data_IF_603045499556
#
_entry.id   IF_603045499556
#
_cell.length_a   1.000
_cell.length_b   1.000
_cell.length_c   1.000
_cell.angle_alpha   90.00
_cell.angle_beta   90.00
_cell.angle_gamma   90.00
#
_symmetry.space_group_name_H-M   'P 1'
#
loop_
_entity.id
_entity.type
_entity.pdbx_description
1 polymer ?
#
# COMPACT_ATOMS: atom_id res chain seq x y z
N UNK A 1 4.64 -4.45 6.67
CA UNK A 1 4.91 -3.05 5.92
C UNK A 1 3.85 -1.87 7.08
N UNK A 2 4.33 -0.84 7.71
CA UNK A 2 3.99 -0.29 8.69
C UNK A 2 3.03 0.66 8.19
N UNK A 3 2.67 0.78 6.63
CA UNK A 3 2.21 1.76 6.09
C UNK A 3 1.12 0.95 5.16
N UNK A 4 0.75 -0.20 5.86
CA UNK A 4 -0.38 -0.81 5.00
C UNK A 4 -1.83 -0.61 5.90
N UNK A 5 -3.00 -1.36 5.69
CA UNK A 5 -3.98 -0.98 6.41
C UNK A 5 -3.89 -1.56 8.02
N UNK A 6 -3.24 -2.38 8.09
CA UNK A 6 -2.37 -3.26 9.03
C UNK A 6 -1.56 -4.16 9.51
N UNK A 7 -0.72 -3.80 9.71
CA UNK A 7 0.50 -4.88 10.25
C UNK A 7 1.11 -4.94 11.40
N UNK A 8 1.52 -6.30 11.39
CA UNK A 8 2.49 -6.82 12.27
C UNK A 8 3.68 -6.85 12.67
N UNK A 9 4.41 -5.89 11.95
CA UNK A 9 5.45 -5.22 11.67
C UNK A 9 6.79 -6.46 10.84
N UNK A 10 6.14 -7.71 11.17
CA UNK A 10 6.88 -8.93 9.97
C UNK A 10 5.70 -10.20 9.89
N UNK A 11 6.09 -10.86 9.60
CA UNK A 11 5.21 -12.39 9.40
C UNK A 11 5.30 -12.32 7.61
N UNK A 12 4.24 -13.45 7.63
CA UNK A 12 3.60 -14.33 6.39
C UNK A 12 2.36 -14.90 6.50
N UNK A 13 2.12 -15.21 5.31
CA UNK A 13 0.88 -16.35 5.29
C UNK A 13 0.56 -17.19 4.32
N UNK A 14 1.19 -18.46 4.27
CA UNK A 14 0.41 -19.62 3.33
C UNK A 14 -1.08 -19.94 3.11
N UNK A 15 -1.61 -19.92 2.23
CA UNK A 15 -3.06 -20.18 2.37
C UNK A 15 -3.18 -21.39 1.12
N UNK A 16 -3.40 -22.79 1.23
CA UNK A 16 -3.87 -23.77 0.20
C UNK A 16 -5.21 -24.37 0.83
N UNK A 17 -6.20 -24.96 -0.65
CA UNK A 17 -6.51 -26.10 -0.28
C UNK A 17 -6.07 -27.63 -0.40
N UNK A 18 -4.36 -27.25 -1.12
CA UNK A 18 -3.87 -28.49 -1.08
C UNK A 18 -3.12 -29.24 0.23
N UNK A 19 -3.09 -30.45 0.41
CA UNK A 19 -3.23 -30.64 2.17
C UNK A 19 -1.66 -30.96 1.77
N UNK A 20 -1.26 -31.51 0.20
CA UNK A 20 0.61 -31.76 0.63
C UNK A 20 0.89 -30.25 0.20
N UNK A 21 0.97 -29.58 0.11
CA UNK A 21 1.45 -28.24 0.09
C UNK A 21 1.26 -27.51 1.73
N UNK A 22 0.34 -27.46 2.12
CA UNK A 22 0.12 -27.14 3.94
C UNK A 22 1.00 -27.84 4.34
N UNK A 23 1.05 -29.33 4.31
CA UNK A 23 1.97 -29.99 5.08
C UNK A 23 4.16 -29.75 4.58
N UNK A 24 3.79 -29.90 3.54
CA UNK A 24 5.52 -29.42 3.17
C UNK A 24 5.89 -28.09 3.68
N UNK A 25 5.08 -26.63 3.50
CA UNK A 25 5.01 -25.60 3.84
C UNK A 25 5.50 -25.87 5.40
N UNK A 26 4.38 -26.45 6.10
CA UNK A 26 5.06 -26.12 7.76
C UNK A 26 5.95 -27.18 8.14
N UNK A 27 6.22 -28.26 7.19
CA UNK A 27 7.56 -29.00 7.46
C UNK A 27 9.19 -27.87 7.84
N UNK A 28 8.86 -27.20 6.47
CA UNK A 28 10.23 -26.65 6.06
C UNK A 28 9.98 -25.49 7.07
N UNK A 29 9.33 -24.78 7.47
CA UNK A 29 8.88 -23.30 7.82
C UNK A 29 8.70 -23.58 9.44
N UNK A 30 8.77 -24.80 10.12
CA UNK A 30 9.70 -25.30 10.80
C UNK A 30 10.55 -25.78 11.86
N UNK A 31 11.63 -25.77 10.48
CA UNK A 31 12.93 -25.97 10.78
C UNK A 31 13.05 -27.69 10.23
N UNK A 32 12.43 -28.39 9.60
CA UNK A 32 12.43 -30.13 9.07
C UNK A 32 12.53 -30.83 10.10
N UNK A 33 11.84 -30.65 11.19
CA UNK A 33 12.08 -31.85 12.05
C UNK A 33 10.98 -32.39 12.15
N UNK A 34 11.49 -34.06 12.16
CA UNK A 34 10.53 -34.81 12.61
C UNK A 34 10.68 -35.92 13.81
N UNK A 35 11.50 -35.40 14.55
CA UNK A 35 11.79 -35.82 16.09
C UNK A 35 11.88 -35.05 16.70
N UNK A 36 10.75 -34.52 18.12
CA UNK A 36 11.00 -33.70 18.68
C UNK A 36 11.97 -34.08 19.83
N UNK A 37 12.37 -35.20 20.24
CA UNK A 37 13.01 -35.69 21.44
C UNK A 37 14.18 -35.58 21.04
N UNK A 38 14.46 -36.20 19.89
CA UNK A 38 16.17 -36.65 19.30
C UNK A 38 16.92 -34.91 18.40
N UNK A 39 15.57 -34.14 18.24
CA UNK A 39 16.31 -32.84 17.35
C UNK A 39 16.56 -33.19 15.91
N UNK A 40 15.91 -34.44 15.16
CA UNK A 40 16.27 -34.85 14.58
C UNK A 40 15.60 -34.12 13.15
N UNK A 41 16.42 -33.81 12.31
CA UNK A 41 15.88 -33.20 10.95
C UNK A 41 16.35 -33.86 9.69
N UNK A 42 15.35 -33.61 8.93
CA UNK A 42 15.60 -34.88 7.85
C UNK A 42 16.14 -34.12 6.58
N UNK A 43 15.80 -32.61 6.21
CA UNK A 43 15.99 -31.68 5.47
C UNK A 43 16.76 -30.36 5.92
N UNK A 44 17.34 -29.57 4.75
CA UNK A 44 17.09 -28.45 4.93
C UNK A 44 16.11 -27.21 5.31
N UNK A 45 15.84 -27.01 6.76
CA UNK A 45 14.46 -26.29 7.32
C UNK A 45 14.72 -24.77 7.55
N UNK A 46 13.79 -23.96 7.42
CA UNK A 46 13.92 -22.41 8.25
C UNK A 46 12.78 -21.86 9.66
N UNK A 47 13.40 -21.77 10.63
CA UNK A 47 12.50 -20.80 11.55
C UNK A 47 12.09 -19.72 11.34
N UNK A 48 10.98 -20.15 10.23
CA UNK A 48 9.72 -19.25 9.85
C UNK A 48 8.77 -18.80 10.26
N UNK A 49 8.43 -19.35 11.99
CA UNK A 49 6.93 -19.44 12.48
C UNK A 49 6.88 -17.77 13.01
N UNK A 50 5.23 -17.35 12.92
CA UNK A 50 4.67 -16.61 13.37
C UNK A 50 5.03 -16.28 14.91
N UNK A 51 6.15 -15.19 15.30
CA UNK A 51 6.34 -15.68 16.89
C UNK A 51 5.26 -14.84 17.94
N UNK A 52 5.01 -14.68 19.05
CA UNK A 52 4.20 -14.35 19.46
C UNK A 52 3.80 -13.08 19.71
N UNK A 53 4.72 -12.07 19.98
CA UNK A 53 5.16 -11.00 19.99
C UNK A 53 4.17 -10.17 18.31
N UNK A 54 4.50 -10.96 17.53
CA UNK A 54 3.92 -10.16 16.06
C UNK A 54 2.33 -10.46 15.57
N UNK A 55 2.46 -11.72 16.48
CA UNK A 55 1.02 -12.42 16.27
C UNK A 55 0.02 -11.46 17.56
N UNK A 56 0.41 -11.06 18.43
CA UNK A 56 -0.56 -10.41 19.65
C UNK A 56 -0.54 -8.74 18.65
N UNK A 57 0.28 -8.83 18.53
CA UNK A 57 0.07 -7.72 17.18
C UNK A 57 -1.00 -7.08 16.15
N UNK A 58 -0.26 -8.50 15.54
CA UNK A 58 -2.07 -8.88 14.60
C UNK A 58 -3.00 -8.98 15.27
N UNK A 59 -3.49 -9.49 15.92
CA UNK A 59 -4.64 -9.72 17.35
C UNK A 59 -5.10 -8.34 16.96
N UNK A 60 -4.09 -7.29 17.93
CA UNK A 60 -4.68 -5.94 18.41
C UNK A 60 -5.28 -5.22 16.87
N UNK A 61 -4.21 -5.08 15.60
CA UNK A 61 -4.69 -4.73 14.79
C UNK A 61 -5.99 -5.44 13.92
N UNK A 62 -6.49 -6.61 13.80
CA UNK A 62 -7.20 -6.80 13.80
C UNK A 62 -8.34 -6.51 14.74
N UNK A 63 -8.63 -6.56 15.80
CA UNK A 63 -9.85 -5.95 16.38
C UNK A 63 -10.25 -3.45 16.29
N UNK A 64 -9.27 -3.84 15.62
CA UNK A 64 -9.07 -1.97 15.18
C UNK A 64 -10.03 -2.08 13.94
N UNK A 65 -9.88 -3.14 13.16
CA UNK A 65 -9.66 -3.10 11.72
C UNK A 65 -10.49 -2.51 11.08
N UNK A 66 -12.04 -2.22 11.55
CA UNK A 66 -13.01 -1.91 11.01
C UNK A 66 -13.38 -0.44 11.12
N UNK A 67 -12.57 -0.22 12.21
CA UNK A 67 -12.54 1.52 12.54
C UNK A 67 -11.68 2.34 11.72
N UNK A 68 -10.62 1.30 11.51
CA UNK A 68 -9.40 1.92 10.89
C UNK A 68 -9.79 2.24 9.06
N UNK A 69 -10.26 0.86 8.50
CA UNK A 69 -11.29 0.85 7.25
C UNK A 69 -12.12 2.02 7.30
N UNK A 70 -13.16 2.54 7.75
CA UNK A 70 -13.72 3.44 7.85
C UNK A 70 -13.32 4.54 8.42
N UNK A 71 -12.47 4.89 8.56
CA UNK A 71 -11.72 6.20 8.54
C UNK A 71 -11.20 6.38 7.29
N UNK A 72 -10.16 5.18 6.65
CA UNK A 72 -9.82 5.42 5.32
C UNK A 72 -10.60 5.99 3.98
N UNK A 73 -11.80 5.37 4.38
CA UNK A 73 -12.82 5.70 3.36
C UNK A 73 -13.84 7.33 3.55
N UNK A 74 -13.28 7.74 4.85
CA UNK A 74 -13.96 9.11 5.52
C UNK A 74 -13.17 9.46 4.52
N UNK A 75 -11.64 9.61 4.47
CA UNK A 75 -10.47 10.24 4.30
C UNK A 75 -10.72 10.46 2.57
N UNK A 76 -11.01 8.84 1.73
CA UNK A 76 -11.14 9.15 0.47
C UNK A 76 -12.18 10.00 -0.03
N UNK A 77 -13.25 9.81 0.85
CA UNK A 77 -14.46 10.44 0.43
C UNK A 77 -14.56 11.99 0.18
N UNK A 78 -14.01 12.60 1.72
CA UNK A 78 -13.50 13.51 1.72
C UNK A 78 -12.71 14.31 0.51
N UNK A 79 -12.00 13.95 0.57
CA UNK A 79 -10.88 14.09 -0.80
C UNK A 79 -11.63 14.33 -2.13
N UNK A 80 -12.12 13.30 -2.49
CA UNK A 80 -12.93 13.07 -3.74
C UNK A 80 -13.96 14.00 -3.52
N UNK A 81 -14.74 14.42 -2.72
CA UNK A 81 -15.86 15.52 -3.10
C UNK A 81 -15.03 16.91 -3.29
N UNK A 82 -13.92 17.29 -2.03
CA UNK A 82 -13.14 18.55 -2.35
C UNK A 82 -12.29 18.89 -3.44
N UNK A 83 -11.55 17.84 -4.06
CA UNK A 83 -11.05 17.84 -5.06
C UNK A 83 -11.67 17.74 -6.65
N UNK A 84 -12.91 17.26 -6.37
CA UNK A 84 -13.81 17.06 -7.97
C UNK A 84 -13.88 18.56 -8.29
N UNK A 85 -13.64 18.61 -9.62
CA UNK A 85 -13.32 19.76 -10.58
C UNK A 85 -12.14 20.30 -10.39
N UNK A 86 -11.64 20.27 -9.58
CA UNK A 86 -10.33 21.18 -9.15
C UNK A 86 -8.96 20.91 -10.31
N UNK A 87 -8.90 22.11 -10.83
CA UNK A 87 -8.18 22.16 -11.75
C UNK A 87 -8.24 20.65 -12.88
N UNK A 88 -6.96 19.76 -13.91
CA UNK A 88 -7.21 18.86 -13.99
C UNK A 88 -7.08 17.30 -13.72
N UNK A 89 -7.27 17.67 -12.15
CA UNK A 89 -7.28 16.35 -11.41
C UNK A 89 -8.49 15.44 -12.17
N UNK A 90 -8.29 13.96 -12.04
CA UNK A 90 -8.75 12.65 -12.27
C UNK A 90 -8.38 11.73 -11.31
N UNK A 91 -9.48 11.58 -10.63
CA UNK A 91 -9.44 9.75 -9.94
C UNK A 91 -9.73 8.73 -10.60
N UNK A 92 -9.64 7.51 -10.13
CA UNK A 92 -9.34 6.08 -10.70
C UNK A 92 -10.95 6.28 -10.10
N UNK A 93 -11.72 5.37 -11.40
CA UNK A 93 -12.79 4.66 -11.11
C UNK A 93 -12.57 3.55 -10.42
N UNK A 94 -13.65 3.31 -9.44
CA UNK A 94 -13.56 1.55 -8.98
C UNK A 94 -14.76 0.84 -9.40
N UNK A 95 -14.59 -0.17 -9.85
CA UNK A 95 -15.19 -0.99 -9.98
C UNK A 95 -16.69 -1.04 -9.26
N UNK A 96 -17.54 -0.87 -9.70
CA UNK A 96 -19.30 -1.44 -8.98
C UNK A 96 -18.75 -2.34 -7.80
N UNK A 97 -18.19 -3.67 -8.49
CA UNK A 97 -18.00 -5.17 -7.87
C UNK A 97 -17.06 -5.16 -6.75
N UNK A 98 -16.46 -3.97 -6.46
CA UNK A 98 -15.09 -3.99 -5.78
C UNK A 98 -15.34 -2.49 -4.50
N UNK A 99 -14.90 -3.51 -3.31
CA UNK A 99 -15.16 -2.32 -2.00
C UNK A 99 -13.69 -2.32 -1.89
N UNK A 100 -12.39 -1.18 -2.29
CA UNK A 100 -11.20 -0.90 -2.23
C UNK A 100 -11.50 -0.75 -0.24
N UNK A 101 -9.56 -0.76 -0.03
CA UNK A 101 -9.42 -0.54 1.43
C UNK A 101 -8.53 1.27 1.75
N UNK A 102 -8.89 1.85 -0.02
CA UNK A 102 -8.35 3.15 0.27
C UNK A 102 -7.14 3.47 0.81
N UNK A 103 -6.34 2.43 0.50
CA UNK A 103 -4.95 2.20 1.29
C UNK A 103 -4.14 3.62 1.41
N UNK A 104 -4.14 3.96 0.16
CA UNK A 104 -3.50 5.08 -0.67
C UNK A 104 -4.45 6.46 -1.48
N UNK A 105 -4.43 7.20 -0.88
CA UNK A 105 -5.22 8.44 -2.18
C UNK A 105 -4.20 9.17 -2.96
N UNK A 106 -4.48 8.46 -4.06
CA UNK A 106 -3.68 8.94 -5.33
C UNK A 106 -4.52 9.36 -6.63
N UNK A 107 -4.11 10.67 -6.91
CA UNK A 107 -5.41 11.47 -8.30
C UNK A 107 -4.00 11.48 -9.75
N UNK A 108 -4.57 11.33 -10.70
CA UNK A 108 -3.74 12.03 -12.36
C UNK A 108 -3.70 13.30 -11.95
N UNK A 109 -2.68 14.19 -12.71
CA UNK A 109 -2.95 15.72 -12.90
C UNK A 109 -1.85 15.58 -13.70
N UNK A 110 -1.74 16.67 -14.84
CA UNK A 110 -1.02 16.93 -16.04
C UNK A 110 0.13 17.90 -15.25
N UNK A 111 0.05 18.12 -14.10
CA UNK A 111 0.72 19.09 -13.30
C UNK A 111 1.36 18.62 -11.94
N UNK A 112 1.83 16.78 -12.36
CA UNK A 112 2.44 16.39 -11.19
C UNK A 112 3.36 16.56 -10.25
N UNK A 113 4.37 16.87 -11.43
CA UNK A 113 5.44 17.17 -10.85
C UNK A 113 5.92 18.68 -9.84
N UNK A 114 4.59 19.86 -10.72
CA UNK A 114 4.76 20.81 -10.18
C UNK A 114 4.36 21.21 -8.82
N UNK A 115 2.91 20.11 -9.03
CA UNK A 115 2.19 20.22 -7.90
C UNK A 115 2.83 18.96 -6.66
N UNK A 116 3.70 18.34 -6.63
CA UNK A 116 4.41 17.37 -5.73
C UNK A 116 5.16 18.50 -4.98
N UNK A 117 6.04 19.41 -6.08
CA UNK A 117 7.02 20.28 -5.48
C UNK A 117 6.62 21.09 -4.36
N UNK A 118 5.13 22.09 -4.72
CA UNK A 118 4.56 22.71 -3.98
C UNK A 118 4.22 22.20 -2.85
N UNK A 119 3.52 21.12 -2.38
CA UNK A 119 2.92 20.44 -1.64
C UNK A 119 4.21 20.19 -0.39
N UNK A 120 5.18 19.42 -1.24
CA UNK A 120 6.61 19.00 -0.26
C UNK A 120 7.17 20.58 0.18
N UNK A 121 7.25 21.25 -0.65
CA UNK A 121 7.71 22.77 -0.20
C UNK A 121 6.87 23.43 1.35
N UNK A 122 5.55 23.01 1.58
CA UNK A 122 4.81 23.39 1.94
C UNK A 122 4.38 22.57 3.08
N UNK A 123 5.59 21.58 3.62
CA UNK A 123 5.58 20.54 4.48
C UNK A 123 4.59 19.71 4.11
N UNK A 124 3.69 19.35 3.38
CA UNK A 124 2.92 18.53 2.88
C UNK A 124 3.39 17.06 2.24
N UNK A 125 3.92 15.87 3.04
CA UNK A 125 4.29 15.22 2.86
C UNK A 125 3.69 14.23 1.63
N UNK A 126 4.37 14.23 0.29
CA UNK A 126 3.61 13.95 -0.99
C UNK A 126 4.56 13.02 -1.93
N UNK A 127 3.92 12.03 -2.58
CA UNK A 127 4.76 10.85 -3.34
C UNK A 127 4.21 11.04 -4.56
N UNK A 128 5.40 10.72 -5.42
CA UNK A 128 4.90 10.43 -6.81
C UNK A 128 4.70 8.83 -6.72
N UNK A 129 3.76 8.35 -7.92
CA UNK A 129 3.64 6.92 -7.68
C UNK A 129 4.72 5.95 -8.25
N UNK A 130 4.72 5.30 -8.00
CA UNK A 130 6.31 4.25 -7.89
C UNK A 130 6.96 4.22 -9.45
N UNK A 131 7.79 4.14 -9.13
CA UNK A 131 9.03 4.15 -10.84
C UNK A 131 8.37 3.06 -11.19
N UNK A 132 8.02 2.72 -12.47
CA UNK A 132 7.80 1.61 -13.28
C UNK A 132 9.63 1.06 -13.40
N UNK A 133 9.06 -0.58 -13.16
CA UNK A 133 10.77 -1.74 -12.96
C UNK A 133 11.11 -1.48 -13.98
N UNK A 134 11.17 -1.32 -15.22
CA UNK A 134 11.63 -1.17 -16.49
C UNK A 134 12.16 0.06 -16.39
N UNK A 135 11.93 0.95 -15.51
CA UNK A 135 13.02 2.16 -15.82
C UNK A 135 14.00 1.61 -14.44
N UNK A 136 14.26 1.03 -13.76
CA UNK A 136 14.90 0.60 -12.57
C UNK A 136 16.65 0.21 -13.70
N UNK A 137 17.19 0.77 -12.85
CA UNK A 137 18.93 0.55 -13.90
C UNK A 137 19.03 -0.85 -13.37
N UNK A 138 18.44 -1.99 -12.64
CA UNK A 138 18.56 -2.90 -12.69
C UNK A 138 18.27 -4.11 -13.43
N UNK A 139 17.08 -3.22 -13.93
CA UNK A 139 15.84 -3.92 -14.67
C UNK A 139 16.00 -3.59 -16.07
N UNK A 140 16.85 -2.61 -16.62
CA UNK A 140 16.63 -1.66 -17.88
C UNK A 140 16.89 -2.73 -19.29
N UNK A 141 17.79 -4.10 -19.14
CA UNK A 141 17.83 -4.67 -20.02
C UNK A 141 16.98 -6.01 -20.17
N UNK A 142 16.41 -5.68 -19.41
CA UNK A 142 15.19 -7.00 -19.19
C UNK A 142 14.33 -5.90 -20.19
N UNK A 143 13.14 -8.02 -21.15
CA UNK A 143 12.64 -7.32 -22.45
C UNK A 143 11.16 -6.87 -21.77
N UNK A 144 10.56 -5.50 -22.12
CA UNK A 144 9.88 -4.64 -21.54
C UNK A 144 8.68 -5.04 -22.66
N UNK A 145 7.30 -5.53 -22.44
CA UNK A 145 6.41 -5.60 -23.39
C UNK A 145 5.35 -4.54 -22.64
N UNK A 146 4.97 -3.59 -23.67
CA UNK A 146 3.57 -3.11 -23.03
C UNK A 146 3.14 -2.88 -24.37
N UNK A 147 1.46 -2.84 -24.00
CA UNK A 147 0.55 -1.83 -24.86
C UNK A 147 0.79 -0.03 -24.77
N UNK A 148 0.53 0.82 -25.09
CA UNK A 148 0.35 2.15 -25.30
C UNK A 148 1.31 2.71 -23.79
N UNK A 149 2.12 1.95 -23.10
CA UNK A 149 3.08 2.49 -21.90
C UNK A 149 2.70 2.96 -20.89
N UNK A 150 1.35 2.45 -20.48
CA UNK A 150 0.56 2.75 -19.48
C UNK A 150 1.31 3.07 -18.03
N UNK A 151 2.41 2.25 -17.95
CA UNK A 151 2.69 2.58 -16.36
C UNK A 151 3.88 3.85 -16.04
N UNK A 152 4.36 3.70 -17.54
CA UNK A 152 5.25 5.14 -17.60
C UNK A 152 3.85 6.33 -17.62
N UNK A 153 2.81 6.38 -18.10
CA UNK A 153 2.03 7.67 -18.00
C UNK A 153 0.97 7.68 -17.21
N UNK A 154 0.59 6.70 -16.02
CA UNK A 154 0.65 6.65 -14.87
C UNK A 154 1.63 7.39 -14.12
N UNK A 155 3.10 6.65 -13.84
CA UNK A 155 3.95 6.89 -12.95
C UNK A 155 4.38 9.11 -13.48
N UNK A 156 4.40 9.28 -14.62
CA UNK A 156 4.18 10.77 -14.93
C UNK A 156 3.42 11.86 -14.33
N UNK A 157 2.22 11.17 -13.89
CA UNK A 157 1.07 11.71 -14.04
C UNK A 157 0.20 11.61 -12.52
N UNK A 158 0.45 10.59 -11.42
CA UNK A 158 -0.33 10.24 -9.98
C UNK A 158 0.86 10.60 -9.01
N UNK A 159 0.14 11.46 -8.25
CA UNK A 159 0.31 11.96 -6.94
C UNK A 159 -0.23 11.12 -5.96
N UNK A 160 0.28 10.60 -4.86
CA UNK A 160 0.21 10.18 -3.47
C UNK A 160 -0.53 11.40 -2.67
N UNK A 161 -0.95 11.38 -1.79
CA UNK A 161 -1.19 12.89 -1.40
C UNK A 161 -1.37 12.17 0.60
N UNK A 162 -0.74 12.53 1.66
CA UNK A 162 -1.38 12.06 3.06
C UNK A 162 -2.84 11.49 3.14
N UNK A 163 -2.84 10.72 3.53
CA UNK A 163 -4.15 9.39 3.39
C UNK A 163 -3.81 8.64 5.42
N UNK A 164 -3.46 8.84 6.11
CA UNK A 164 -3.01 7.79 7.01
C UNK A 164 -4.10 8.02 7.82
N UNK A 165 -5.03 7.03 8.62
CA UNK A 165 -6.14 6.56 9.40
C UNK A 165 -5.85 7.46 10.70
N UNK A 166 -4.52 7.90 10.99
CA UNK A 166 -4.38 9.46 11.84
C UNK A 166 -4.60 10.98 11.75
N UNK A 167 -4.43 10.83 10.44
CA UNK A 167 -4.78 12.19 9.87
C UNK A 167 -5.50 12.99 10.27
N UNK A 168 -5.89 14.22 11.00
CA UNK A 168 -7.20 14.98 11.31
C UNK A 168 -7.92 15.84 9.87
N UNK A 169 -8.96 15.82 10.52
CA UNK A 169 -9.87 16.32 9.67
C UNK A 169 -9.23 17.92 9.04
N UNK A 170 -8.54 18.33 10.07
CA UNK A 170 -8.35 19.79 10.25
C UNK A 170 -6.70 19.88 9.02
N UNK A 171 -6.09 19.21 9.59
CA UNK A 171 -4.86 18.46 8.67
C UNK A 171 -5.18 18.31 7.07
N UNK A 172 -6.01 17.26 6.82
CA UNK A 172 -7.00 16.69 5.67
C UNK A 172 -6.99 17.97 5.01
N UNK A 173 -7.86 19.12 5.59
CA UNK A 173 -8.36 20.62 4.84
C UNK A 173 -6.99 21.65 4.40
N UNK A 174 -6.00 21.07 5.49
CA UNK A 174 -4.91 21.92 4.83
C UNK A 174 -4.51 21.41 4.00
N UNK A 175 -4.36 20.11 3.32
CA UNK A 175 -4.03 19.86 2.44
C UNK A 175 -4.80 19.89 0.68
N UNK A 176 -5.84 19.87 1.44
CA UNK A 176 -7.20 20.25 0.03
C UNK A 176 -6.69 22.34 -0.53
N UNK A 177 -6.44 22.47 0.96
CA UNK A 177 -6.55 24.00 0.39
C UNK A 177 -5.64 24.24 -0.19
N UNK A 178 -4.16 24.05 0.17
CA UNK A 178 -2.72 23.80 -0.67
C UNK A 178 -3.14 23.22 -1.92
N UNK A 179 -3.95 22.12 -2.44
CA UNK A 179 -4.34 21.73 -3.58
C UNK A 179 -4.67 22.73 -4.52
N UNK A 180 -6.20 23.40 -4.04
CA UNK A 180 -6.79 24.36 -4.52
C UNK A 180 -5.91 26.00 -4.82
N UNK A 181 -5.17 26.19 -3.78
CA UNK A 181 -3.88 27.21 -4.32
C UNK A 181 -3.40 26.98 -5.18
N UNK A 182 -2.63 25.93 -4.87
CA UNK A 182 -1.92 25.40 -6.52
C UNK A 182 -2.17 25.72 -7.75
N UNK A 183 -3.73 25.73 -7.95
CA UNK A 183 -4.38 25.85 -8.74
C UNK A 183 -5.31 27.03 -9.14
N UNK A 184 -4.95 27.91 -8.21
CA UNK A 184 -5.55 28.84 -7.89
C UNK A 184 -7.38 29.48 -7.94
N UNK A 185 -7.72 28.81 -7.23
CA UNK A 185 -9.62 28.11 -7.37
C UNK A 185 -9.76 28.80 -5.61
#
# INVERSE_FOLDING_TARGET
NGNKIISTGGGGMILTNDKEIANRAKHITTTAKTDPLDYFHDEVGYNYRLVNVLAAIGVAQMENFESILKRKKEIDTLYRSELHGVGDIKFQENDPKSSPNCWLFTFRTKKMRALLNHLNNNKIQSRPFWTPMNNLPMYKDLKYISQNDISNKIFKQCISIPSSSSLTIEDQYKVISEIKNFYKL
#
